data_IF_609345713466
#
_entry.id   IF_609345713466
#
_cell.length_a   1.000
_cell.length_b   1.000
_cell.length_c   1.000
_cell.angle_alpha   90.00
_cell.angle_beta   90.00
_cell.angle_gamma   90.00
#
_symmetry.space_group_name_H-M   'P 1'
#
loop_
_entity.id
_entity.type
_entity.pdbx_description
1 polymer ?
#
# COMPACT_ATOMS: atom_id res chain seq x y z
N UNK A 1 37.63 9.40 18.47
CA UNK A 1 36.31 10.20 18.98
C UNK A 1 35.53 9.07 20.08
N UNK A 2 35.10 9.57 20.96
CA UNK A 2 33.70 8.37 21.78
C UNK A 2 32.77 8.55 20.73
N UNK A 3 32.58 6.95 20.40
CA UNK A 3 30.84 7.33 19.78
C UNK A 3 29.72 7.50 21.37
N UNK A 4 29.20 8.42 20.67
CA UNK A 4 27.83 9.04 21.64
C UNK A 4 26.57 8.19 21.14
N UNK A 5 26.26 7.15 22.01
CA UNK A 5 25.22 6.28 21.14
C UNK A 5 23.97 7.10 21.94
N UNK A 6 22.89 7.44 21.30
CA UNK A 6 21.75 8.16 21.59
C UNK A 6 20.29 7.30 21.33
N UNK A 7 19.62 7.18 22.00
CA UNK A 7 18.44 6.56 22.14
C UNK A 7 17.48 6.73 22.44
N UNK A 8 15.99 6.96 21.51
CA UNK A 8 14.70 7.68 21.45
C UNK A 8 14.10 5.93 21.40
N UNK A 9 13.15 6.44 22.47
CA UNK A 9 11.59 5.48 22.57
C UNK A 9 10.47 6.21 22.65
N UNK A 10 10.09 5.59 21.80
CA UNK A 10 7.94 6.58 21.94
C UNK A 10 6.89 5.46 21.95
N UNK A 11 6.14 5.02 22.59
CA UNK A 11 4.89 4.37 22.74
C UNK A 11 3.75 5.14 22.72
N UNK A 12 3.38 4.80 21.22
CA UNK A 12 1.94 6.26 20.81
C UNK A 12 0.56 4.88 20.84
N UNK A 13 -0.01 5.32 21.17
CA UNK A 13 -1.73 4.59 21.62
C UNK A 13 -2.40 4.95 20.80
N UNK A 14 -3.17 4.39 19.59
CA UNK A 14 -3.75 5.25 19.02
C UNK A 14 -3.65 6.21 17.91
N UNK A 15 -2.59 5.79 17.18
CA UNK A 15 -2.02 7.36 16.21
C UNK A 15 -2.87 7.29 15.33
N UNK A 16 -3.26 8.44 15.23
CA UNK A 16 -3.68 9.40 13.47
C UNK A 16 -2.83 9.94 12.74
N UNK A 17 -3.45 10.15 11.57
CA UNK A 17 -2.70 10.73 10.51
C UNK A 17 -4.20 11.70 9.63
N UNK A 18 -3.92 12.95 9.34
CA UNK A 18 -4.48 13.58 8.41
C UNK A 18 -4.11 13.06 7.13
N UNK A 19 -5.11 12.29 6.21
CA UNK A 19 -5.40 12.06 4.86
C UNK A 19 -6.26 13.14 3.55
N UNK A 20 -6.17 12.96 2.73
CA UNK A 20 -7.42 12.77 1.70
C UNK A 20 -7.89 11.63 1.35
N UNK A 21 -8.69 11.27 1.74
CA UNK A 21 -9.31 9.82 1.06
C UNK A 21 -9.33 9.36 -0.40
N UNK A 22 -9.78 10.66 -0.80
CA UNK A 22 -9.66 10.98 -2.76
C UNK A 22 -7.79 9.87 -3.09
N UNK A 23 -7.69 10.59 -2.77
CA UNK A 23 -6.00 10.22 -2.49
C UNK A 23 -5.59 8.79 -2.88
N UNK A 24 -6.22 8.60 -1.41
CA UNK A 24 -6.52 6.88 -1.43
C UNK A 24 -7.37 5.55 -2.38
N UNK A 25 -8.38 6.66 -2.84
CA UNK A 25 -8.71 5.70 -3.64
C UNK A 25 -8.16 6.20 -5.30
N UNK A 26 -8.08 7.41 -5.50
CA UNK A 26 -7.02 7.73 -6.65
C UNK A 26 -6.16 6.63 -6.92
N UNK A 27 -5.00 6.47 -5.78
CA UNK A 27 -3.41 5.26 -5.65
C UNK A 27 -4.18 4.43 -5.75
N UNK A 28 -5.09 3.42 -5.30
CA UNK A 28 -5.37 2.24 -5.23
C UNK A 28 -6.31 1.48 -7.00
N UNK A 29 -6.95 2.65 -7.10
CA UNK A 29 -7.44 2.44 -8.52
C UNK A 29 -6.41 2.63 -9.59
N UNK A 30 -5.38 3.43 -9.47
CA UNK A 30 -3.94 3.30 -10.83
C UNK A 30 -3.36 2.43 -10.57
N UNK A 31 -2.96 1.85 -8.92
CA UNK A 31 -1.96 0.79 -9.10
C UNK A 31 -3.25 -0.46 -9.76
N UNK A 32 -4.08 -0.34 -9.35
CA UNK A 32 -5.35 -1.86 -9.99
C UNK A 32 -4.82 -1.76 -11.64
N UNK A 33 -4.94 -0.54 -12.03
CA UNK A 33 -5.15 -0.42 -13.89
C UNK A 33 -4.21 -1.16 -14.15
N UNK A 34 -2.81 -0.41 -13.39
CA UNK A 34 -2.01 -1.18 -13.52
C UNK A 34 -1.75 -2.78 -13.73
N UNK A 35 -1.85 -3.06 -12.83
CA UNK A 35 -2.55 -4.92 -12.48
C UNK A 35 -2.86 -4.96 -13.92
N UNK A 36 -3.99 -4.77 -14.13
CA UNK A 36 -4.90 -5.29 -14.90
C UNK A 36 -4.52 -5.06 -16.49
N UNK A 37 -3.13 -3.83 -16.94
CA UNK A 37 -2.41 -3.40 -18.11
C UNK A 37 -1.72 -4.85 -18.45
N UNK A 38 -0.94 -5.26 -16.89
CA UNK A 38 -0.03 -6.34 -17.17
C UNK A 38 -0.39 -7.52 -17.17
N UNK A 39 -1.47 -7.75 -16.53
CA UNK A 39 -2.78 -9.20 -16.38
C UNK A 39 -3.07 -9.17 -18.19
N UNK A 40 -3.81 -8.31 -18.44
CA UNK A 40 -4.11 -8.34 -20.05
C UNK A 40 -2.74 -8.63 -21.11
N UNK A 41 -1.87 -8.25 -20.38
CA UNK A 41 -0.11 -8.67 -21.80
C UNK A 41 0.28 -10.19 -21.18
N UNK A 42 0.12 -10.59 -19.94
CA UNK A 42 0.27 -11.86 -19.93
C UNK A 42 -0.67 -12.89 -19.68
N UNK A 43 -1.50 -12.73 -19.23
CA UNK A 43 -2.58 -13.40 -19.46
C UNK A 43 -3.86 -13.14 -19.78
N UNK A 44 -4.52 -12.98 -20.67
CA UNK A 44 -5.25 -12.00 -21.49
C UNK A 44 -6.56 -12.47 -21.16
N UNK A 45 -7.02 -14.21 -21.07
CA UNK A 45 -7.52 -14.51 -20.93
C UNK A 45 -7.86 -15.11 -19.61
N UNK A 46 -8.08 -14.48 -18.37
CA UNK A 46 -7.55 -14.63 -16.96
C UNK A 46 -8.05 -13.35 -16.48
N UNK A 47 -8.05 -12.38 -17.22
CA UNK A 47 -8.57 -10.78 -17.19
C UNK A 47 -10.07 -10.97 -16.51
N UNK A 48 -11.19 -11.37 -16.78
CA UNK A 48 -12.33 -11.32 -16.41
C UNK A 48 -12.54 -12.19 -15.06
N UNK A 49 -11.96 -13.37 -14.88
CA UNK A 49 -11.73 -14.08 -13.92
C UNK A 49 -10.89 -13.92 -12.61
N UNK A 50 -10.17 -13.04 -12.96
CA UNK A 50 -9.14 -11.83 -12.03
C UNK A 50 -10.22 -10.98 -11.51
N UNK A 51 -10.76 -9.84 -12.53
CA UNK A 51 -12.09 -9.29 -11.98
C UNK A 51 -12.77 -10.06 -11.13
N UNK A 52 -13.35 -11.16 -11.51
CA UNK A 52 -14.57 -11.69 -10.54
C UNK A 52 -13.74 -12.03 -9.13
N UNK A 53 -13.23 -12.78 -8.89
CA UNK A 53 -12.35 -12.89 -8.14
C UNK A 53 -12.04 -11.83 -7.28
N UNK A 54 -11.25 -10.80 -7.11
CA UNK A 54 -11.23 -9.45 -6.52
C UNK A 54 -12.78 -8.51 -6.38
N UNK A 55 -13.36 -8.74 -7.25
CA UNK A 55 -14.77 -8.17 -6.85
C UNK A 55 -15.52 -8.86 -5.17
N UNK A 56 -15.53 -10.16 -5.68
CA UNK A 56 -15.68 -11.35 -4.87
C UNK A 56 -15.18 -11.01 -3.41
N UNK A 57 -13.92 -10.87 -3.76
CA UNK A 57 -13.23 -10.43 -1.80
C UNK A 57 -13.36 -9.06 -1.48
N UNK A 58 -13.51 -7.76 -2.35
CA UNK A 58 -13.70 -7.25 -1.89
C UNK A 58 -15.15 -6.75 -1.67
N UNK A 59 -16.46 -7.13 -2.11
CA UNK A 59 -17.53 -7.40 -1.51
C UNK A 59 -18.14 -8.05 -0.06
N UNK A 60 -17.01 -9.28 -0.06
CA UNK A 60 -17.16 -10.02 1.17
C UNK A 60 -16.27 -9.17 2.48
N UNK A 61 -15.46 -8.42 2.62
CA UNK A 61 -14.85 -7.21 3.13
C UNK A 61 -15.37 -6.65 3.45
N UNK A 62 -16.12 -5.70 2.59
CA UNK A 62 -17.29 -4.30 2.40
C UNK A 62 -18.43 -5.08 3.41
N UNK A 63 -18.99 -6.27 2.72
CA UNK A 63 -20.22 -6.69 3.86
C UNK A 63 -21.53 -5.94 3.07
N UNK A 64 -21.88 -5.44 4.52
CA UNK A 64 -23.58 -4.83 4.39
C UNK A 64 -22.91 -3.40 4.03
N UNK A 65 -21.97 -2.52 4.05
CA UNK A 65 -21.97 -1.61 4.13
C UNK A 65 -21.92 -0.71 3.21
N UNK A 66 -22.75 0.44 3.09
CA UNK A 66 -23.35 1.31 2.25
C UNK A 66 -23.10 2.83 2.64
N UNK A 67 -22.72 3.62 1.98
CA UNK A 67 -22.74 4.87 1.55
C UNK A 67 -22.58 5.30 0.74
N UNK A 68 -23.57 6.72 0.54
CA UNK A 68 -24.11 7.61 -0.39
C UNK A 68 -22.76 8.41 -1.01
N UNK A 69 -21.62 8.55 -2.10
CA UNK A 69 -20.53 9.08 -2.56
C UNK A 69 -20.15 9.70 -3.60
N UNK A 70 -21.76 9.73 -3.92
CA UNK A 70 -22.12 10.71 -5.26
C UNK A 70 -21.62 11.88 -5.37
N UNK A 71 -21.64 12.76 -4.31
CA UNK A 71 -20.87 13.54 -3.97
C UNK A 71 -19.13 13.82 -4.01
N UNK A 72 -18.55 12.40 -4.29
CA UNK A 72 -17.05 12.17 -5.01
C UNK A 72 -17.00 12.43 -5.98
N UNK A 73 -16.15 13.65 -6.33
CA UNK A 73 -15.74 14.42 -7.58
C UNK A 73 -14.01 13.32 -7.94
N UNK A 74 -14.56 12.42 -8.37
CA UNK A 74 -13.62 10.93 -9.17
C UNK A 74 -13.48 10.67 -10.30
N UNK A 75 -13.99 11.71 -11.35
CA UNK A 75 -14.33 11.40 -12.83
C UNK A 75 -13.22 11.96 -13.16
N UNK A 76 -12.85 13.17 -12.80
CA UNK A 76 -11.78 13.68 -13.24
C UNK A 76 -10.13 13.04 -12.37
N UNK A 77 -10.24 12.38 -11.30
CA UNK A 77 -8.81 11.88 -10.74
C UNK A 77 -9.20 10.54 -11.48
N UNK A 78 -9.89 9.84 -12.00
CA UNK A 78 -9.72 8.88 -12.81
C UNK A 78 -10.26 8.42 -14.27
N UNK A 79 -10.17 9.71 -14.48
CA UNK A 79 -10.53 9.82 -16.50
C UNK A 79 -9.28 8.99 -17.49
N UNK A 80 -7.80 8.77 -17.06
CA UNK A 80 -7.24 7.88 -17.46
C UNK A 80 -6.55 6.75 -17.40
N UNK A 81 -7.83 6.22 -16.60
CA UNK A 81 -7.66 4.66 -16.18
C UNK A 81 -8.21 3.25 -17.35
N UNK A 82 -7.40 3.27 -18.56
CA UNK A 82 -7.63 2.72 -19.64
C UNK A 82 -8.33 1.34 -19.32
N UNK A 83 -7.81 0.51 -18.56
CA UNK A 83 -8.08 -0.91 -17.97
C UNK A 83 -9.09 -0.93 -17.11
N UNK A 84 -8.98 -0.19 -16.05
CA UNK A 84 -9.98 0.12 -15.27
C UNK A 84 -11.62 0.44 -15.30
N UNK A 85 -11.61 1.48 -16.20
CA UNK A 85 -12.45 1.86 -17.18
C UNK A 85 -13.72 0.45 -17.59
N UNK A 86 -13.14 0.06 -18.14
CA UNK A 86 -13.91 -1.51 -18.36
C UNK A 86 -14.57 -2.09 -17.31
N UNK A 87 -14.45 -1.87 -16.22
CA UNK A 87 -14.85 -2.74 -15.21
C UNK A 87 -15.73 -1.68 -13.97
N UNK A 88 -16.64 -1.14 -14.29
CA UNK A 88 -17.20 -0.55 -13.14
C UNK A 88 -17.41 -0.52 -12.05
N UNK A 89 -18.17 -1.78 -11.75
CA UNK A 89 -18.94 -2.64 -10.11
C UNK A 89 -17.00 -2.88 -9.73
N UNK A 90 -16.55 -3.24 -10.16
CA UNK A 90 -15.11 -3.70 -9.44
C UNK A 90 -14.40 -1.85 -9.21
N UNK A 91 -14.29 -0.86 -10.00
CA UNK A 91 -14.40 0.56 -9.57
C UNK A 91 -15.20 0.84 -8.46
N UNK A 92 -16.49 0.70 -8.51
CA UNK A 92 -17.36 1.15 -7.15
C UNK A 92 -16.64 0.15 -5.90
N UNK A 93 -16.47 -0.91 -6.14
CA UNK A 93 -16.52 -1.85 -4.53
C UNK A 93 -14.84 -0.98 -4.12
N UNK A 94 -13.88 -0.48 -4.80
CA UNK A 94 -12.67 0.00 -4.30
C UNK A 94 -12.95 0.89 -3.28
N UNK A 95 -14.05 1.74 -4.14
CA UNK A 95 -14.17 2.86 -3.26
C UNK A 95 -15.15 3.28 -2.06
N UNK A 96 -15.62 1.96 -1.79
CA UNK A 96 -16.63 1.78 -0.87
C UNK A 96 -15.22 0.77 0.02
N UNK A 97 -14.60 0.22 -0.29
CA UNK A 97 -13.71 -0.86 0.42
C UNK A 97 -13.06 0.22 0.82
N UNK A 98 -12.54 1.65 0.91
CA UNK A 98 -11.53 2.57 0.71
C UNK A 98 -11.73 3.24 1.86
N UNK A 99 -13.60 3.39 1.85
CA UNK A 99 -13.93 4.43 2.73
C UNK A 99 -14.60 3.76 4.04
N UNK A 100 -15.43 2.24 3.89
CA UNK A 100 -15.49 1.12 5.18
C UNK A 100 -14.40 0.67 5.87
N UNK A 101 -12.71 0.93 5.33
CA UNK A 101 -12.23 0.42 5.71
C UNK A 101 -11.24 1.70 6.64
N UNK A 102 -11.62 2.94 6.02
CA UNK A 102 -11.02 4.48 6.55
C UNK A 102 -11.73 4.28 7.99
N UNK A 103 -12.95 3.73 7.83
CA UNK A 103 -14.07 3.78 9.06
C UNK A 103 -14.62 5.37 8.86
N UNK A 104 -14.95 5.86 7.83
CA UNK A 104 -15.03 7.30 7.54
C UNK A 104 -16.54 7.54 8.01
N UNK A 105 -17.03 8.37 8.41
CA UNK A 105 -18.47 8.76 8.93
C UNK A 105 -19.34 8.63 7.39
N UNK A 106 -20.73 7.99 8.07
CA UNK A 106 -21.48 7.83 7.09
C UNK A 106 -22.07 9.00 6.38
N UNK A 107 -22.05 10.42 6.62
CA UNK A 107 -21.84 11.47 6.77
C UNK A 107 -20.83 12.24 6.21
N UNK A 108 -19.90 11.63 5.96
CA UNK A 108 -18.51 12.55 5.62
C UNK A 108 -19.02 12.75 4.04
N UNK A 109 -18.51 14.51 3.99
CA UNK A 109 -18.94 15.18 2.81
C UNK A 109 -17.17 15.43 2.86
N UNK A 110 -17.02 15.16 1.06
CA UNK A 110 -15.73 15.01 0.45
C UNK A 110 -15.55 16.33 0.32
N UNK A 111 -16.19 17.80 0.66
CA UNK A 111 -15.10 18.79 0.17
C UNK A 111 -14.27 19.40 1.48
N UNK A 112 -13.77 18.52 2.20
CA UNK A 112 -12.82 18.43 3.52
C UNK A 112 -11.94 17.75 2.51
N UNK A 113 -10.78 18.85 2.57
CA UNK A 113 -9.55 18.16 1.41
C UNK A 113 -8.94 17.29 2.58
N UNK A 114 -8.76 17.17 3.80
CA UNK A 114 -8.31 16.23 4.93
C UNK A 114 -9.34 15.97 5.75
N UNK A 115 -9.32 14.83 5.87
CA UNK A 115 -9.80 14.31 7.37
C UNK A 115 -8.37 13.75 8.41
N UNK A 116 -8.94 13.68 9.30
CA UNK A 116 -7.92 12.62 10.44
C UNK A 116 -8.80 11.32 10.34
N UNK A 117 -7.85 10.61 10.26
CA UNK A 117 -8.44 9.10 10.21
C UNK A 117 -7.16 8.47 11.44
N UNK A 118 -7.75 6.91 11.67
CA UNK A 118 -6.96 6.43 12.33
C UNK A 118 -5.63 5.45 11.67
N UNK A 119 -4.44 5.88 11.84
CA UNK A 119 -3.35 5.07 11.19
C UNK A 119 -3.28 3.45 10.47
N UNK A 120 -3.78 2.96 11.71
CA UNK A 120 -4.01 1.40 11.22
C UNK A 120 -5.26 1.32 10.09
N UNK A 121 -6.44 2.05 10.45
CA UNK A 121 -7.59 2.33 9.35
C UNK A 121 -6.79 2.65 8.02
N UNK A 122 -6.24 3.67 7.65
CA UNK A 122 -5.77 4.04 6.54
C UNK A 122 -4.81 2.65 6.24
N UNK A 123 -3.95 2.25 7.12
CA UNK A 123 -2.67 0.96 6.57
C UNK A 123 -3.67 0.08 6.05
N UNK A 124 -4.76 -0.47 6.59
CA UNK A 124 -5.35 -1.28 6.29
C UNK A 124 -6.45 -0.91 4.77
N UNK A 125 -7.02 0.02 4.59
CA UNK A 125 -7.57 0.72 3.05
C UNK A 125 -6.50 0.34 1.91
N UNK A 126 -4.84 0.73 2.18
CA UNK A 126 -4.35 0.42 1.39
C UNK A 126 -3.56 -1.35 1.27
N UNK A 127 -2.91 -1.56 2.36
CA UNK A 127 -2.00 -3.17 2.25
C UNK A 127 -3.48 -4.32 2.32
N UNK A 128 -4.60 -4.23 2.86
CA UNK A 128 -5.60 -5.09 2.84
C UNK A 128 -6.34 -5.31 1.22
N UNK A 129 -6.02 -4.04 0.82
CA UNK A 129 -6.39 -4.07 -0.90
C UNK A 129 -5.72 -4.72 -1.67
N UNK A 130 -4.02 -4.30 -1.37
CA UNK A 130 -2.64 -4.97 -2.10
C UNK A 130 -2.92 -6.55 -1.78
N UNK A 131 -3.83 -7.14 -0.65
CA UNK A 131 -3.41 -8.47 -0.06
C UNK A 131 -4.14 -9.23 -1.10
N UNK A 132 -5.64 -8.69 -0.91
CA UNK A 132 -6.57 -8.81 -1.93
C UNK A 132 -6.35 -9.01 -3.78
N UNK A 133 -5.47 -8.04 -3.92
CA UNK A 133 -4.97 -8.21 -5.64
C UNK A 133 -4.05 -9.23 -5.97
N UNK A 134 -2.89 -9.55 -5.25
CA UNK A 134 -2.66 -11.13 -4.94
C UNK A 134 -3.15 -12.37 -5.15
N UNK A 135 -4.68 -12.22 -3.77
CA UNK A 135 -5.10 -13.35 -3.52
C UNK A 135 -5.70 -13.50 -4.98
N UNK A 136 -6.61 -12.79 -5.17
CA UNK A 136 -7.55 -12.69 -6.32
C UNK A 136 -7.16 -13.30 -7.92
N UNK A 137 -5.91 -13.47 -7.72
CA UNK A 137 -5.05 -14.20 -8.84
C UNK A 137 -4.51 -15.66 -8.43
N UNK A 138 -4.44 -15.39 -7.60
CA UNK A 138 -3.98 -17.46 -6.66
C UNK A 138 -5.59 -17.89 -6.35
N UNK A 139 -6.79 -17.26 -6.37
CA UNK A 139 -7.79 -18.20 -6.57
C UNK A 139 -8.32 -18.50 -7.76
N UNK A 140 -7.49 -18.03 -8.74
CA UNK A 140 -8.04 -18.61 -10.34
C UNK A 140 -6.88 -19.29 -11.14
N UNK A 141 -6.42 -19.48 -10.92
CA UNK A 141 -5.08 -20.55 -11.19
C UNK A 141 -4.16 -20.91 -10.00
N UNK A 142 -3.06 -22.27 -10.03
CA UNK A 142 -2.47 -22.92 -8.86
C UNK A 142 -1.65 -22.38 -8.29
N UNK A 143 -1.50 -22.14 -7.40
CA UNK A 143 -1.07 -21.33 -5.85
C UNK A 143 0.45 -20.60 -6.57
N UNK A 144 1.49 -21.84 -7.31
CA UNK A 144 2.81 -21.47 -7.52
C UNK A 144 2.77 -20.36 -8.77
N UNK A 145 1.52 -20.95 -9.83
CA UNK A 145 1.88 -20.05 -11.17
C UNK A 145 1.22 -18.22 -10.54
N UNK A 146 0.44 -18.54 -9.71
CA UNK A 146 -0.31 -17.05 -9.29
C UNK A 146 0.65 -16.48 -8.21
N UNK A 147 1.13 -16.99 -7.75
CA UNK A 147 2.67 -16.33 -7.10
C UNK A 147 3.36 -15.91 -8.23
N UNK A 148 4.36 -16.38 -9.03
CA UNK A 148 4.81 -15.99 -10.00
C UNK A 148 4.40 -15.16 -10.93
N UNK A 149 2.85 -15.11 -11.22
CA UNK A 149 2.30 -14.25 -12.45
C UNK A 149 2.35 -13.12 -11.41
N UNK A 150 2.28 -13.06 -10.03
CA UNK A 150 2.31 -11.61 -9.53
C UNK A 150 3.84 -10.98 -9.43
N UNK A 151 4.78 -11.75 -9.08
CA UNK A 151 6.06 -11.47 -8.77
C UNK A 151 6.41 -11.07 -10.41
N UNK A 152 5.86 -11.19 -11.95
CA UNK A 152 6.51 -10.80 -12.94
C UNK A 152 5.96 -9.29 -13.21
N UNK A 153 4.75 -9.50 -12.79
CA UNK A 153 3.70 -7.97 -13.26
C UNK A 153 4.15 -7.12 -11.85
N UNK A 154 4.33 -7.15 -11.02
CA UNK A 154 5.04 -5.91 -10.09
C UNK A 154 6.56 -6.23 -10.18
N UNK A 155 7.52 -6.91 -11.21
CA UNK A 155 8.91 -6.60 -11.75
C UNK A 155 8.65 -5.62 -12.76
N UNK A 156 7.87 -5.61 -13.49
CA UNK A 156 6.87 -4.63 -15.07
C UNK A 156 7.06 -3.65 -14.43
N UNK A 157 6.05 -3.60 -13.28
CA UNK A 157 5.93 -1.89 -13.02
C UNK A 157 6.89 -1.70 -11.99
N UNK A 158 7.91 -2.01 -11.64
CA UNK A 158 9.15 -1.54 -11.37
C UNK A 158 10.06 -1.01 -12.09
N UNK A 159 9.78 -2.28 -13.58
CA UNK A 159 10.55 -1.50 -14.87
C UNK A 159 10.28 -0.44 -15.19
N UNK A 160 9.00 -0.19 -15.79
CA UNK A 160 8.49 1.12 -16.05
C UNK A 160 8.40 2.34 -15.30
N UNK A 161 8.48 1.89 -14.11
CA UNK A 161 8.67 3.19 -13.12
C UNK A 161 10.24 4.20 -13.26
N UNK A 162 11.16 3.13 -13.37
CA UNK A 162 12.34 3.51 -13.14
C UNK A 162 12.90 3.98 -14.53
N UNK A 163 12.02 3.61 -15.89
CA UNK A 163 12.61 4.27 -17.15
C UNK A 163 11.91 5.32 -17.37
N UNK A 164 10.04 5.74 -16.34
CA UNK A 164 9.44 6.95 -16.29
C UNK A 164 10.44 7.88 -15.35
N UNK A 165 10.88 7.43 -14.24
CA UNK A 165 12.07 8.37 -13.34
C UNK A 165 13.12 9.31 -13.99
N UNK A 166 12.49 9.97 -14.96
CA UNK A 166 14.06 10.80 -15.37
C UNK A 166 13.60 12.24 -13.81
N UNK A 167 14.94 11.78 -13.20
CA UNK A 167 15.34 13.02 -12.11
C UNK A 167 14.35 12.36 -10.10
N UNK A 168 14.73 11.35 -9.88
CA UNK A 168 14.45 11.22 -8.53
C UNK A 168 15.93 11.64 -7.69
N UNK A 169 15.67 13.30 -7.60
CA UNK A 169 16.55 13.92 -6.27
C UNK A 169 16.35 13.32 -5.26
N UNK A 170 17.06 11.82 -4.74
CA UNK A 170 17.03 11.36 -4.05
C UNK A 170 17.79 12.33 -2.67
N UNK A 171 17.21 12.84 -1.06
CA UNK A 171 17.83 13.24 -0.53
C UNK A 171 19.05 13.01 -0.17
N UNK A 172 20.39 13.76 0.29
CA UNK A 172 21.06 13.40 0.53
C UNK A 172 20.69 12.29 1.30
N UNK A 173 21.91 10.77 1.86
CA UNK A 173 21.53 10.50 3.27
C UNK A 173 21.83 10.71 4.59
N UNK A 174 22.18 11.61 4.72
CA UNK A 174 22.60 13.13 5.74
C UNK A 174 21.04 13.24 5.77
N UNK A 175 20.33 13.89 4.71
CA UNK A 175 19.18 14.62 5.33
C UNK A 175 17.86 13.72 5.30
N UNK A 176 18.23 12.10 5.54
CA UNK A 176 17.49 11.23 5.50
C UNK A 176 18.02 10.41 6.90
N UNK A 177 19.06 10.50 7.78
CA UNK A 177 19.35 9.92 8.85
C UNK A 177 19.10 11.21 9.55
N UNK A 178 19.33 12.37 9.54
CA UNK A 178 18.97 13.53 10.53
C UNK A 178 16.97 13.67 10.12
N UNK A 179 16.76 13.51 9.13
CA UNK A 179 14.94 13.14 9.61
C UNK A 179 14.64 11.46 10.62
N UNK A 180 14.95 10.61 10.14
CA UNK A 180 15.20 9.61 11.64
C UNK A 180 15.34 10.56 13.07
N UNK A 181 16.35 10.41 13.07
CA UNK A 181 17.12 11.13 13.96
C UNK A 181 15.61 12.51 14.74
N UNK A 182 15.27 13.25 14.12
CA UNK A 182 14.28 14.06 14.23
C UNK A 182 12.99 13.39 15.03
N UNK A 183 12.66 12.26 13.80
CA UNK A 183 11.16 11.69 14.24
C UNK A 183 11.69 11.41 15.92
N UNK A 184 12.81 10.34 16.14
CA UNK A 184 13.24 9.73 17.36
C UNK A 184 13.30 10.86 18.65
N UNK A 185 13.57 12.04 18.14
CA UNK A 185 13.91 13.02 19.17
C UNK A 185 12.68 13.87 19.68
N UNK A 186 12.08 14.16 18.78
CA UNK A 186 10.65 15.31 19.15
C UNK A 186 9.40 14.58 18.96
N UNK A 187 9.32 13.23 18.70
CA UNK A 187 8.42 12.15 18.65
C UNK A 187 7.50 12.74 17.86
N UNK A 188 7.34 13.18 16.79
CA UNK A 188 6.75 13.22 15.47
C UNK A 188 6.07 11.68 14.53
N UNK A 189 6.96 10.64 15.29
CA UNK A 189 6.65 9.28 14.72
C UNK A 189 5.53 9.14 15.56
N UNK A 190 4.37 8.80 13.96
CA UNK A 190 3.20 7.92 14.44
C UNK A 190 2.99 6.47 14.69
N UNK A 191 4.58 5.86 14.96
CA UNK A 191 4.64 4.48 15.02
C UNK A 191 5.77 4.45 16.39
N UNK A 192 5.96 3.31 17.30
CA UNK A 192 6.52 2.65 18.30
C UNK A 192 8.10 2.66 17.54
N UNK A 193 9.09 3.66 17.26
CA UNK A 193 10.62 3.28 17.34
C UNK A 193 11.37 3.84 17.92
N UNK A 194 12.01 2.67 17.88
CA UNK A 194 13.66 3.00 18.47
C UNK A 194 14.37 3.35 17.55
N UNK A 195 15.34 4.49 17.63
CA UNK A 195 15.93 5.27 17.10
C UNK A 195 17.75 4.97 17.24
N UNK A 196 19.07 4.15 17.27
CA UNK A 196 20.28 4.53 17.47
C UNK A 196 20.84 4.95 16.24
N UNK A 197 21.33 6.02 16.84
CA UNK A 197 22.30 6.92 15.90
C UNK A 197 23.86 6.61 16.85
N UNK A 198 24.50 6.18 15.51
CA UNK A 198 26.35 5.95 16.08
C UNK A 198 26.58 6.99 15.56
N UNK A 199 26.77 7.79 14.81
CA UNK A 199 27.11 8.71 14.12
C UNK A 199 26.57 9.92 13.43
N UNK A 200 26.93 10.36 13.09
CA UNK A 200 25.61 11.85 12.46
C UNK A 200 25.71 11.25 11.07
N UNK A 201 25.66 9.91 10.22
CA UNK A 201 25.67 9.68 9.24
C UNK A 201 24.89 8.15 8.92
N UNK A 202 24.82 7.40 10.22
CA UNK A 202 24.63 5.97 10.72
C UNK A 202 23.24 5.94 11.57
N UNK A 203 22.45 5.15 11.31
CA UNK A 203 21.02 5.10 12.22
C UNK A 203 20.95 3.75 12.44
N UNK A 204 20.53 3.04 12.97
CA UNK A 204 20.20 1.92 13.32
C UNK A 204 17.92 2.29 13.67
N UNK A 205 17.41 1.53 13.01
CA UNK A 205 15.99 1.07 13.88
C UNK A 205 16.00 0.04 14.23
N UNK A 206 14.93 0.30 14.99
CA UNK A 206 14.16 -0.76 15.52
C UNK A 206 12.86 -0.51 15.96
N UNK A 207 11.75 -1.06 14.84
CA UNK A 207 10.68 -1.31 14.99
C UNK A 207 9.96 -1.98 16.34
N UNK A 208 9.55 -1.92 17.41
CA UNK A 208 9.05 -3.19 18.18
C UNK A 208 7.82 -3.56 17.61
N UNK A 209 7.16 -2.59 16.98
CA UNK A 209 5.74 -2.96 16.19
C UNK A 209 5.68 -2.25 14.77
N UNK A 210 6.07 -3.23 13.43
CA UNK A 210 5.80 -2.83 12.32
C UNK A 210 3.88 -2.49 12.18
N UNK A 211 3.83 -1.54 11.63
CA UNK A 211 2.22 -0.96 11.54
C UNK A 211 1.86 -1.14 10.13
N UNK A 212 2.78 -1.40 9.17
CA UNK A 212 2.42 -2.25 7.84
C UNK A 212 1.96 -3.62 7.90
N UNK A 213 3.09 -4.99 8.58
CA UNK A 213 2.63 -5.87 9.26
C UNK A 213 1.44 -5.79 10.38
N UNK A 214 1.23 -5.14 11.23
CA UNK A 214 0.06 -4.91 11.99
C UNK A 214 -1.27 -4.91 11.55
N UNK A 215 -1.01 -3.59 10.21
CA UNK A 215 -2.42 -3.68 9.37
C UNK A 215 -3.17 -5.00 8.80
N UNK A 216 -2.35 -6.54 8.29
CA UNK A 216 -2.19 -7.08 7.63
C UNK A 216 -2.13 -8.52 8.31
N UNK A 217 -1.60 -8.97 9.83
CA UNK A 217 -1.18 -9.87 10.59
C UNK A 217 -2.53 -11.01 10.61
N UNK A 218 -3.59 -10.26 10.68
CA UNK A 218 -5.01 -10.98 10.90
C UNK A 218 -5.42 -11.85 9.18
N UNK A 219 -4.70 -11.48 8.26
CA UNK A 219 -5.32 -12.35 7.33
C UNK A 219 -4.63 -13.55 7.24
N UNK A 220 -5.10 -14.26 6.48
CA UNK A 220 -4.95 -16.01 6.50
C UNK A 220 -4.14 -17.01 6.19
N UNK A 221 -3.31 -15.74 4.84
CA UNK A 221 -2.08 -15.89 4.06
C UNK A 221 -0.78 -15.42 4.32
N UNK A 222 0.00 -16.00 4.79
CA UNK A 222 1.39 -15.09 5.39
C UNK A 222 1.71 -14.69 4.31
N UNK A 223 2.45 -15.83 3.22
CA UNK A 223 2.41 -15.52 2.17
C UNK A 223 2.73 -14.56 1.43
N UNK A 224 1.02 -14.40 0.77
CA UNK A 224 0.53 -13.72 0.40
C UNK A 224 0.25 -12.15 0.84
N UNK A 225 0.27 -12.21 2.09
CA UNK A 225 0.65 -10.63 2.81
C UNK A 225 1.93 -10.13 2.46
N UNK A 226 3.00 -11.24 2.67
CA UNK A 226 4.27 -10.33 2.66
C UNK A 226 4.77 -10.02 1.07
N UNK A 227 4.34 -10.67 0.19
CA UNK A 227 4.26 -10.42 -1.18
C UNK A 227 3.15 -9.53 -1.60
N UNK A 228 1.96 -8.84 -1.19
CA UNK A 228 2.01 -7.84 -0.80
C UNK A 228 2.50 -6.76 -0.51
N UNK A 229 3.38 -6.13 0.55
CA UNK A 229 4.04 -5.20 0.65
C UNK A 229 5.38 -4.76 1.11
N UNK A 230 5.94 -6.30 1.37
CA UNK A 230 7.17 -6.03 1.33
C UNK A 230 8.17 -6.83 0.23
N UNK A 231 7.60 -7.41 -0.87
CA UNK A 231 8.23 -8.16 -2.00
C UNK A 231 8.77 -6.76 -2.83
N UNK A 232 10.31 -6.00 -3.11
CA UNK A 232 10.66 -5.44 -4.01
C UNK A 232 10.89 -5.70 -5.30
N UNK A 233 10.32 -6.82 -5.92
CA UNK A 233 11.10 -6.64 -7.41
C UNK A 233 11.96 -7.32 -7.47
N UNK A 234 13.16 -7.49 -6.96
CA UNK A 234 14.08 -8.16 -7.12
C UNK A 234 14.59 -9.72 -6.94
N UNK A 235 14.73 -9.98 -7.88
CA UNK A 235 15.19 -11.79 -8.22
C UNK A 235 15.72 -12.38 -6.96
N UNK A 236 15.28 -13.89 -6.70
CA UNK A 236 16.11 -14.09 -5.48
C UNK A 236 17.62 -14.54 -5.93
N UNK A 237 17.95 -14.63 -6.71
CA UNK A 237 18.77 -14.65 -8.09
C UNK A 237 19.37 -13.69 -7.62
N UNK A 238 19.44 -12.14 -7.88
CA UNK A 238 20.45 -11.03 -7.70
C UNK A 238 20.20 -10.69 -6.00
N UNK A 239 19.62 -11.05 -5.20
CA UNK A 239 19.73 -11.25 -3.48
C UNK A 239 20.89 -11.74 -3.40
N UNK A 240 20.94 -12.84 -3.73
CA UNK A 240 21.95 -13.88 -3.61
C UNK A 240 23.11 -13.96 -4.50
N UNK A 241 23.23 -12.75 -5.22
CA UNK A 241 24.45 -12.79 -5.73
C UNK A 241 25.35 -11.33 -4.88
N UNK A 242 24.40 -10.45 -4.32
CA UNK A 242 24.93 -9.76 -3.11
C UNK A 242 24.66 -9.70 -1.36
N UNK A 243 24.75 -11.09 -1.78
CA UNK A 243 25.27 -12.22 0.15
C UNK A 243 26.59 -12.90 -0.44
#
# INVERSE_FOLDING_TARGET
>A
MTMIVKHYKRSVTNPTRMINPLDVITENCTRLDTVLRYMNQLRPKRVTDYVRALEKRLSNEIGSFKIDYTNLDLDDKLINLEFLSRYCDLKNLIVLFSLNTMNLPIDYIPELKETEVGLLDWLKATNVFRYHRVKAIVDIMDREEGIQLWKDLVYRATEDAIRTSDEEIHPPIKEITEGWMREGENGQSNFELTVVSYDDHKVALRFDRCPVFDSVKHLEDREIAYLSYCWTGESEAELNKKL
#
